data_IF_577433010158
#
_entry.id   IF_577433010158
#
_cell.length_a   1.000
_cell.length_b   1.000
_cell.length_c   1.000
_cell.angle_alpha   90.00
_cell.angle_beta   90.00
_cell.angle_gamma   90.00
#
_symmetry.space_group_name_H-M   'P 1'
#
loop_
_entity.id
_entity.type
_entity.pdbx_description
1 polymer ?
#
# COMPACT_ATOMS: atom_id res chain seq x y z
N UNK A 1 -31.45 7.22 -30.95
CA UNK A 1 -31.03 6.03 -29.95
C UNK A 1 -29.54 6.70 -30.29
N UNK A 2 -29.75 7.34 -28.77
CA UNK A 2 -27.75 7.47 -28.70
C UNK A 2 -26.92 5.89 -28.04
N UNK A 3 -26.08 6.58 -28.64
CA UNK A 3 -24.79 5.57 -29.01
C UNK A 3 -24.13 5.45 -27.35
N UNK A 4 -24.08 3.84 -26.62
CA UNK A 4 -23.30 3.77 -25.72
C UNK A 4 -21.91 4.34 -25.66
N UNK A 5 -21.20 5.20 -25.08
CA UNK A 5 -20.06 5.37 -25.04
C UNK A 5 -19.07 4.37 -24.20
N UNK A 6 -18.50 3.51 -24.69
CA UNK A 6 -17.87 2.67 -23.84
C UNK A 6 -16.70 3.62 -23.89
N UNK A 7 -17.04 3.82 -22.62
CA UNK A 7 -15.82 4.55 -21.77
C UNK A 7 -14.48 3.41 -21.28
N UNK A 8 -13.44 2.88 -21.82
CA UNK A 8 -12.57 2.29 -21.85
C UNK A 8 -11.64 2.70 -20.37
N UNK A 9 -12.16 2.51 -19.27
CA UNK A 9 -10.92 2.25 -17.93
C UNK A 9 -9.52 2.16 -18.61
N UNK A 10 -8.93 3.12 -19.47
CA UNK A 10 -7.50 2.97 -19.38
C UNK A 10 -6.60 3.83 -18.23
N UNK A 11 -6.01 2.63 -17.44
CA UNK A 11 -5.60 2.99 -16.04
C UNK A 11 -4.23 2.96 -16.69
N UNK A 12 -3.82 3.84 -16.54
CA UNK A 12 -1.99 4.69 -16.74
C UNK A 12 -1.87 5.01 -15.67
N UNK A 13 -0.56 5.01 -15.63
CA UNK A 13 0.55 5.87 -14.47
C UNK A 13 0.14 7.15 -14.40
N UNK A 14 0.15 7.32 -12.83
CA UNK A 14 -0.15 8.75 -12.64
C UNK A 14 0.53 9.59 -13.17
N UNK A 15 0.37 10.91 -13.79
CA UNK A 15 1.42 12.15 -14.00
C UNK A 15 1.68 12.68 -12.59
N UNK A 16 2.46 13.65 -12.91
CA UNK A 16 3.41 14.39 -11.86
C UNK A 16 2.23 14.89 -10.76
N UNK A 17 1.50 15.73 -11.17
CA UNK A 17 0.30 16.75 -10.96
C UNK A 17 -0.64 15.52 -9.66
N UNK A 18 -1.05 14.41 -10.41
CA UNK A 18 -1.80 13.23 -9.44
C UNK A 18 -1.28 12.78 -8.86
N UNK A 19 0.23 12.17 -9.27
CA UNK A 19 1.08 11.54 -7.88
C UNK A 19 1.37 12.76 -6.72
N UNK A 20 1.42 13.97 -6.83
CA UNK A 20 0.88 15.10 -5.56
C UNK A 20 0.24 15.03 -4.88
N UNK A 21 -1.05 15.37 -5.61
CA UNK A 21 -2.08 15.38 -4.63
C UNK A 21 -2.67 14.26 -3.80
N UNK A 22 -2.34 12.74 -4.60
CA UNK A 22 -2.14 11.60 -3.76
C UNK A 22 -1.58 11.72 -2.77
N UNK A 23 -0.15 11.92 -3.03
CA UNK A 23 0.91 11.86 -1.95
C UNK A 23 0.34 13.11 -0.32
N UNK A 24 -0.29 14.35 -0.85
CA UNK A 24 -1.17 15.44 -0.09
C UNK A 24 -2.25 14.75 0.24
N UNK A 25 -2.77 13.79 -0.01
CA UNK A 25 -3.90 12.94 0.47
C UNK A 25 -3.54 11.85 1.37
N UNK A 26 -2.21 11.27 1.62
CA UNK A 26 -1.97 9.98 2.00
C UNK A 26 -1.69 8.57 1.15
N UNK A 27 -2.39 9.24 0.22
CA UNK A 27 -2.63 7.98 -0.54
C UNK A 27 -1.11 7.87 -2.11
N UNK A 28 0.31 8.51 -1.61
CA UNK A 28 1.01 8.57 -2.81
C UNK A 28 1.75 7.01 -2.36
N UNK A 29 2.93 7.20 -3.21
CA UNK A 29 3.91 5.79 -3.20
C UNK A 29 4.09 6.17 -1.63
N UNK A 30 4.05 4.51 -0.81
CA UNK A 30 4.67 4.05 0.35
C UNK A 30 5.62 2.59 0.26
N UNK A 31 6.47 2.64 1.03
CA UNK A 31 7.21 1.68 1.38
C UNK A 31 6.41 0.84 2.27
N UNK A 32 5.63 -0.39 2.18
CA UNK A 32 5.31 -1.16 3.25
C UNK A 32 5.91 -2.40 3.47
N UNK A 33 5.97 -2.60 4.70
CA UNK A 33 7.07 -3.90 5.27
C UNK A 33 6.17 -4.79 5.56
N UNK A 34 5.83 -6.37 4.42
CA UNK A 34 5.24 -7.49 4.72
C UNK A 34 6.07 -8.22 5.55
N UNK A 35 5.57 -9.24 6.28
CA UNK A 35 6.00 -10.44 6.89
C UNK A 35 5.96 -11.46 5.82
N UNK A 36 7.28 -12.27 5.70
CA UNK A 36 7.29 -13.39 4.62
C UNK A 36 6.25 -14.30 5.12
N UNK A 37 5.97 -15.51 4.17
CA UNK A 37 4.67 -16.15 4.61
C UNK A 37 3.70 -15.94 5.48
N UNK A 38 3.05 -14.59 5.06
CA UNK A 38 1.87 -13.93 5.42
C UNK A 38 0.77 -13.99 4.65
N UNK A 39 -1.29 -14.43 5.29
CA UNK A 39 -1.85 -14.73 4.77
C UNK A 39 -2.56 -13.59 4.30
N UNK A 40 -3.65 -13.76 3.21
CA UNK A 40 -4.26 -12.47 2.49
C UNK A 40 -4.72 -11.71 3.76
N UNK A 41 -5.51 -12.19 4.90
CA UNK A 41 -6.02 -11.04 5.77
C UNK A 41 -5.22 -10.21 6.41
N UNK A 42 -4.28 -10.79 6.83
CA UNK A 42 -2.80 -10.23 7.49
C UNK A 42 -2.41 -8.83 5.90
N UNK A 43 -2.42 -9.36 4.54
CA UNK A 43 -1.68 -8.71 3.47
C UNK A 43 -2.86 -7.23 3.27
N UNK A 44 -4.27 -7.77 3.94
CA UNK A 44 -5.10 -6.89 3.44
C UNK A 44 -5.21 -5.89 4.35
N UNK A 45 -4.98 -5.99 5.45
CA UNK A 45 -4.79 -5.05 6.79
C UNK A 45 -4.24 -4.22 6.80
N UNK A 46 -2.52 -4.56 6.12
CA UNK A 46 -1.39 -4.23 6.47
C UNK A 46 -1.30 -3.00 5.33
N UNK A 47 -2.01 -3.17 4.00
CA UNK A 47 -2.33 -1.85 3.06
C UNK A 47 -3.49 -1.27 3.79
N UNK A 48 -4.44 -1.57 4.37
CA UNK A 48 -5.80 -0.78 5.02
C UNK A 48 -5.29 0.06 6.09
N UNK A 49 -4.26 -0.24 6.82
CA UNK A 49 -3.52 0.24 8.06
C UNK A 49 -2.39 1.20 7.15
N UNK A 50 -1.53 1.45 6.10
CA UNK A 50 -0.66 1.76 5.64
C UNK A 50 -1.31 3.04 4.75
N UNK A 51 -2.82 2.60 3.76
CA UNK A 51 -3.73 3.57 3.81
C UNK A 51 -5.38 3.43 4.15
N UNK A 52 -4.85 4.36 5.11
CA UNK A 52 -6.04 4.53 5.93
C UNK A 52 -7.54 4.85 5.14
N UNK A 53 -7.51 5.58 3.85
CA UNK A 53 -8.82 5.87 3.67
C UNK A 53 -9.05 4.12 2.31
N UNK A 54 -8.31 3.59 2.47
CA UNK A 54 -8.67 2.10 1.55
C UNK A 54 -9.75 1.70 2.78
N UNK A 55 -9.58 1.90 3.76
CA UNK A 55 -10.64 1.19 5.28
C UNK A 55 -12.05 1.19 4.85
N UNK A 56 -12.66 0.67 4.94
CA UNK A 56 -14.11 0.67 4.36
C UNK A 56 -14.44 0.83 2.77
N UNK A 57 -13.00 0.89 2.16
CA UNK A 57 -13.50 0.96 0.43
C UNK A 57 -13.57 -0.77 0.05
N UNK A 58 -13.35 -1.95 0.80
CA UNK A 58 -13.45 -3.05 -0.05
C UNK A 58 -12.65 -4.07 -0.34
N UNK A 59 -12.94 -4.37 -1.27
CA UNK A 59 -11.53 -5.01 -2.19
C UNK A 59 -11.41 -4.20 -3.48
N UNK A 60 -9.60 -4.41 -3.23
CA UNK A 60 -9.05 -3.77 -4.01
C UNK A 60 -8.36 -4.65 -5.26
N UNK A 61 -7.97 -3.95 -6.70
CA UNK A 61 -7.14 -4.71 -7.50
C UNK A 61 -5.64 -4.32 -7.61
N UNK A 62 -4.56 -5.10 -7.63
CA UNK A 62 -3.56 -4.69 -7.70
C UNK A 62 -2.85 -4.74 -9.16
N UNK A 63 -2.00 -3.50 -9.53
CA UNK A 63 -1.47 -3.34 -10.92
C UNK A 63 -0.26 -3.11 -10.99
N UNK A 64 0.57 -3.23 -12.12
CA UNK A 64 1.80 -3.11 -12.23
C UNK A 64 1.98 -2.24 -13.44
N UNK A 65 3.24 -1.50 -13.61
CA UNK A 65 3.32 -0.66 -14.94
C UNK A 65 3.46 -1.86 -15.85
N UNK A 66 3.74 -1.61 -17.47
CA UNK A 66 3.96 -2.42 -18.42
C UNK A 66 3.96 -1.25 -19.47
N UNK A 67 5.50 -1.12 -19.91
CA UNK A 67 6.25 0.09 -20.75
C UNK A 67 6.23 1.30 -19.41
N UNK A 68 6.09 2.64 -20.04
CA UNK A 68 5.93 4.07 -19.95
C UNK A 68 4.72 4.05 -19.25
N UNK A 69 3.67 4.17 -19.62
CA UNK A 69 2.40 4.64 -19.53
C UNK A 69 1.44 3.55 -18.87
N UNK A 70 1.39 2.30 -19.49
CA UNK A 70 -0.11 1.34 -18.94
C UNK A 70 -0.08 0.59 -17.91
N UNK A 71 -1.09 0.37 -17.23
CA UNK A 71 -1.28 -0.64 -15.87
C UNK A 71 -1.79 -2.12 -16.51
N UNK A 72 -1.16 -3.03 -15.84
CA UNK A 72 -1.79 -4.46 -16.09
C UNK A 72 -2.25 -5.01 -15.04
N UNK A 73 -3.52 -5.58 -14.57
CA UNK A 73 -3.96 -5.85 -13.41
C UNK A 73 -3.11 -7.07 -12.90
N UNK A 74 -2.31 -7.24 -12.11
CA UNK A 74 -2.03 -8.86 -11.07
C UNK A 74 -2.94 -9.43 -10.81
N UNK A 75 -3.38 -10.47 -11.46
CA UNK A 75 -4.43 -11.33 -11.28
C UNK A 75 -4.48 -12.26 -9.96
N UNK A 76 -5.24 -11.90 -8.60
CA UNK A 76 -4.88 -12.24 -7.25
C UNK A 76 -5.18 -14.04 -7.80
N UNK A 77 -4.38 -14.68 -6.93
CA UNK A 77 -4.85 -16.44 -6.71
C UNK A 77 -5.78 -16.39 -6.19
N UNK A 78 -6.42 -17.32 -5.93
CA UNK A 78 -7.65 -17.93 -5.30
C UNK A 78 -8.18 -17.30 -4.04
N UNK A 79 -6.97 -17.49 -3.00
CA UNK A 79 -7.00 -17.32 -2.37
C UNK A 79 -7.00 -15.68 -1.94
N UNK A 80 -6.79 -14.76 -2.57
CA UNK A 80 -5.97 -13.48 -2.36
C UNK A 80 -4.62 -13.18 -2.51
N UNK A 81 -3.94 -12.11 -2.11
CA UNK A 81 -2.51 -11.60 -2.77
C UNK A 81 -1.76 -12.31 -1.48
N UNK A 82 -0.63 -12.56 -1.25
CA UNK A 82 0.21 -13.03 -0.25
C UNK A 82 1.56 -11.76 -0.62
N UNK A 83 2.11 -11.53 0.52
CA UNK A 83 3.73 -11.00 0.28
C UNK A 83 4.81 -12.59 -0.36
N UNK A 84 4.70 -13.36 -0.51
CA UNK A 84 4.90 -14.38 -0.90
C UNK A 84 4.91 -14.47 -2.10
N UNK A 85 3.65 -14.46 -2.79
CA UNK A 85 2.73 -14.16 -3.87
C UNK A 85 3.77 -13.12 -5.14
N UNK A 86 3.53 -12.01 -4.45
CA UNK A 86 4.09 -10.79 -4.91
C UNK A 86 5.90 -11.11 -4.74
N UNK A 87 6.39 -11.22 -3.78
CA UNK A 87 7.98 -11.86 -3.89
C UNK A 87 8.60 -12.54 -5.47
N UNK A 88 7.47 -13.36 -5.55
CA UNK A 88 7.63 -14.51 -6.89
C UNK A 88 7.31 -13.72 -8.08
N UNK A 89 6.15 -12.80 -8.18
CA UNK A 89 5.50 -12.31 -9.32
C UNK A 89 6.72 -10.68 -9.78
N UNK A 90 7.18 -10.09 -8.89
CA UNK A 90 7.96 -8.76 -8.51
C UNK A 90 8.94 -8.84 -7.62
N UNK A 91 10.14 -9.01 -8.39
CA UNK A 91 11.33 -8.53 -8.29
C UNK A 91 11.97 -7.52 -7.31
N UNK A 92 11.00 -7.08 -6.49
CA UNK A 92 11.85 -5.77 -5.59
C UNK A 92 11.47 -4.72 -5.86
N UNK A 93 11.73 -3.97 -6.83
CA UNK A 93 11.98 -2.95 -7.94
C UNK A 93 10.57 -1.89 -8.49
N UNK A 94 9.80 -2.88 -8.78
CA UNK A 94 8.44 -2.14 -9.66
C UNK A 94 7.36 -1.60 -8.55
N UNK A 95 6.75 -0.28 -8.81
CA UNK A 95 6.04 0.06 -8.25
C UNK A 95 4.70 -0.44 -8.23
N UNK A 96 4.00 -1.42 -7.55
CA UNK A 96 2.74 -2.22 -7.41
C UNK A 96 1.81 -0.76 -7.18
N UNK A 97 0.52 -0.54 -7.74
CA UNK A 97 -0.59 0.35 -8.24
C UNK A 97 -1.73 -0.44 -7.56
N UNK A 98 -2.25 0.07 -6.56
CA UNK A 98 -3.45 -0.45 -5.51
C UNK A 98 -4.99 0.51 -6.23
N UNK A 99 -5.58 -0.08 -6.65
CA UNK A 99 -7.09 0.14 -7.39
C UNK A 99 -8.21 -0.26 -6.71
N UNK A 100 -8.68 0.81 -5.67
CA UNK A 100 -10.49 0.20 -5.00
C UNK A 100 -11.13 -0.18 -6.55
N UNK A 101 -11.80 -1.17 -5.54
CA UNK A 101 -12.81 -1.84 -6.99
C UNK A 101 -14.32 -1.63 -6.53
N UNK A 102 -14.71 -1.15 -5.39
CA UNK A 102 -15.92 -1.22 -4.90
C UNK A 102 -16.66 0.48 -4.60
N UNK A 103 -15.67 1.58 -4.41
CA UNK A 103 -15.97 2.63 -4.33
C UNK A 103 -14.40 3.69 -4.74
N UNK A 104 -15.48 4.84 -4.56
CA UNK A 104 -13.92 5.99 -4.94
C UNK A 104 -13.53 5.94 -3.79
N UNK A 105 -12.42 6.71 -3.85
CA UNK A 105 -11.33 7.01 -2.46
C UNK A 105 -11.44 8.50 -2.53
N UNK A 106 -11.29 8.91 -1.07
CA UNK A 106 -11.46 10.62 -0.59
C UNK A 106 -9.78 10.99 -1.09
N UNK A 107 -9.50 12.34 -1.97
CA UNK A 107 -9.01 12.62 -2.21
C UNK A 107 -8.30 13.73 -1.43
N UNK A 108 -9.07 14.87 -0.67
CA UNK A 108 -8.62 15.40 0.27
C UNK A 108 -7.31 15.55 0.71
N UNK A 109 -6.59 16.43 1.21
CA UNK A 109 -5.01 16.43 2.27
C UNK A 109 -5.74 16.02 3.59
N UNK A 110 -4.33 15.25 3.55
CA UNK A 110 -4.27 15.12 5.52
C UNK A 110 -3.72 16.78 5.92
N UNK A 111 -4.60 16.98 6.71
CA UNK A 111 -3.56 18.46 7.54
C UNK A 111 -3.18 17.66 8.50
N UNK A 112 -1.86 18.13 8.40
CA UNK A 112 -0.57 17.14 9.80
C UNK A 112 -1.29 18.09 10.74
N UNK A 113 -1.71 17.27 12.02
CA UNK A 113 -1.24 17.92 13.63
C UNK A 113 0.29 17.47 13.69
N UNK A 114 0.96 18.35 13.86
CA UNK A 114 2.63 18.24 14.01
C UNK A 114 2.17 18.51 15.74
N UNK A 115 2.64 17.20 15.92
CA UNK A 115 2.68 16.58 17.61
C UNK A 115 4.38 16.88 18.04
N UNK A 116 4.93 17.71 18.70
CA UNK A 116 5.74 18.07 19.50
C UNK A 116 6.57 16.57 20.29
N UNK A 117 8.06 16.39 20.57
CA UNK A 117 8.88 15.69 20.43
C UNK A 117 8.66 14.95 22.80
N UNK A 118 8.09 14.32 22.40
CA UNK A 118 8.25 13.09 23.73
C UNK A 118 8.80 11.78 23.48
N UNK A 119 9.78 11.82 23.88
CA UNK A 119 10.14 10.20 23.28
C UNK A 119 9.52 9.05 24.12
N UNK A 120 8.40 8.91 23.45
CA UNK A 120 7.57 7.56 23.74
C UNK A 120 7.99 5.95 23.40
N UNK A 121 7.89 5.05 24.38
CA UNK A 121 8.34 3.62 24.53
C UNK A 121 7.24 3.14 23.93
N UNK A 122 7.35 2.18 23.14
CA UNK A 122 6.22 1.12 23.08
C UNK A 122 6.96 -0.33 23.15
N UNK A 123 5.66 -0.97 23.35
CA UNK A 123 5.93 -2.65 23.85
C UNK A 123 6.12 -3.10 22.59
N UNK A 124 7.25 -4.02 22.07
CA UNK A 124 6.99 -4.58 21.49
C UNK A 124 6.31 -5.84 21.03
N UNK A 125 5.57 -5.81 20.26
CA UNK A 125 4.44 -7.00 20.25
C UNK A 125 4.38 -8.06 19.80
N UNK A 126 5.54 -8.59 19.63
CA UNK A 126 6.48 -9.61 19.05
C UNK A 126 7.27 -10.47 20.21
N UNK A 127 7.78 -9.94 21.24
CA UNK A 127 8.56 -10.43 22.16
C UNK A 127 7.93 -9.79 23.83
N UNK A 128 7.36 -8.48 23.70
CA UNK A 128 6.83 -7.71 25.07
C UNK A 128 7.74 -7.21 25.86
N UNK A 129 8.72 -6.65 25.09
CA UNK A 129 9.76 -5.48 25.53
C UNK A 129 9.39 -4.44 25.09
N UNK A 130 9.49 -3.21 26.19
CA UNK A 130 9.58 -2.14 25.90
C UNK A 130 10.30 -1.56 25.42
N UNK A 131 10.72 -0.82 24.55
CA UNK A 131 11.03 -0.14 23.42
C UNK A 131 11.18 1.24 22.95
N UNK A 132 12.17 2.08 23.08
CA UNK A 132 11.69 3.98 22.55
C UNK A 132 11.27 3.27 21.50
N UNK A 133 10.53 4.61 20.88
CA UNK A 133 9.73 4.65 19.62
C UNK A 133 10.64 4.47 18.50
N UNK A 134 11.91 5.36 18.72
CA UNK A 134 13.05 5.68 17.74
C UNK A 134 13.42 4.32 17.29
N UNK A 135 14.10 3.77 18.22
CA UNK A 135 14.46 1.94 17.88
C UNK A 135 13.81 0.99 18.13
N UNK A 136 12.49 1.23 17.92
CA UNK A 136 11.18 0.06 18.02
C UNK A 136 11.48 -0.88 16.97
N UNK A 137 11.84 0.26 15.53
CA UNK A 137 12.02 -0.49 14.01
C UNK A 137 13.40 -0.95 13.91
N UNK A 138 14.78 -0.49 15.02
CA UNK A 138 15.86 -1.59 14.41
C UNK A 138 15.68 -2.47 15.56
N UNK A 139 14.86 -2.88 16.40
CA UNK A 139 14.88 -3.64 17.65
C UNK A 139 13.88 -5.27 16.54
N UNK A 140 13.03 -4.60 15.83
CA UNK A 140 12.40 -5.58 14.94
C UNK A 140 13.28 -5.92 14.06
N UNK A 141 14.27 -5.20 13.46
CA UNK A 141 14.77 -5.96 12.74
C UNK A 141 16.08 -6.49 13.33
N UNK A 142 16.34 -6.51 13.57
CA UNK A 142 17.55 -7.55 14.65
C UNK A 142 17.09 -8.84 15.07
N UNK A 143 16.01 -8.45 16.04
CA UNK A 143 16.20 -9.45 16.87
C UNK A 143 14.44 -10.63 15.87
N UNK A 144 13.99 -10.37 15.65
CA UNK A 144 12.25 -11.32 14.95
C UNK A 144 12.78 -11.09 13.22
N UNK A 145 13.57 -10.37 12.16
CA UNK A 145 14.05 -11.01 10.84
C UNK A 145 12.88 -10.49 10.11
N UNK A 146 13.46 -10.61 8.99
CA UNK A 146 13.61 -9.73 7.70
C UNK A 146 11.86 -9.66 6.47
N UNK A 147 11.69 -8.45 7.02
CA UNK A 147 10.93 -8.10 6.36
C UNK A 147 10.97 -7.72 4.91
N UNK A 148 9.82 -7.83 3.98
CA UNK A 148 9.54 -7.37 2.40
C UNK A 148 9.75 -5.96 2.31
N UNK A 149 10.40 -5.39 1.59
CA UNK A 149 9.49 -3.62 1.41
C UNK A 149 9.25 -4.33 0.39
N UNK A 150 8.31 -3.27 0.05
CA UNK A 150 7.32 -3.33 -1.28
C UNK A 150 7.02 -2.07 -1.29
N UNK A 151 7.13 -1.39 -2.42
CA UNK A 151 6.94 -0.07 -2.93
C UNK A 151 5.40 0.16 -3.91
N UNK A 152 3.98 0.78 -3.30
CA UNK A 152 2.94 0.34 -3.42
C UNK A 152 2.85 1.97 -3.84
N UNK A 153 1.84 2.23 -4.95
CA UNK A 153 1.08 3.33 -4.63
C UNK A 153 -0.60 3.33 -4.98
N UNK A 154 -1.32 4.31 -4.66
CA UNK A 154 -2.41 4.41 -4.87
C UNK A 154 -3.07 4.86 -6.40
N UNK A 155 -3.57 3.94 -7.09
CA UNK A 155 -4.40 4.41 -8.37
C UNK A 155 -6.18 4.40 -7.95
N UNK A 156 -6.29 5.90 -8.48
CA UNK A 156 -7.60 6.06 -8.75
C UNK A 156 -8.33 5.24 -10.26
#
# INVERSE_FOLDING_TARGET
MPTRSTAGFTTTVPDRHLKKKLHEAGLGEKKIALYKNDDPDYFKREIELNYEKLSGCGSFDLHKAIGRTNLEIIKAPKNGYTSNFLSTCYFGQAIIYIKPLQRNIDTFPITSQESDGECHTEICLDCGEDVPINNIRMHIEEKHGIRLQIKMCLLL
#
